data_IF_630013480690
#
_entry.id   IF_630013480690
#
_cell.length_a   1.000
_cell.length_b   1.000
_cell.length_c   1.000
_cell.angle_alpha   90.00
_cell.angle_beta   90.00
_cell.angle_gamma   90.00
#
_symmetry.space_group_name_H-M   'P 1'
#
loop_
_entity.id
_entity.type
_entity.pdbx_description
1 polymer ?
#
# COMPACT_ATOMS: atom_id res chain seq x y z
N UNK A 1 -58.45 -61.46 -26.02
CA UNK A 1 -58.29 -60.35 -26.63
C UNK A 1 -57.42 -59.25 -25.31
N UNK A 2 -56.21 -59.12 -25.95
CA UNK A 2 -55.21 -58.44 -24.96
C UNK A 2 -55.47 -56.88 -25.07
N UNK A 3 -55.81 -56.07 -24.37
CA UNK A 3 -55.72 -54.42 -24.30
C UNK A 3 -54.09 -54.14 -23.63
N UNK A 4 -53.52 -53.16 -24.65
CA UNK A 4 -52.37 -52.73 -23.88
C UNK A 4 -52.22 -51.43 -23.78
N UNK A 5 -51.65 -51.23 -22.12
CA UNK A 5 -51.51 -50.56 -21.45
C UNK A 5 -50.67 -49.10 -21.92
N UNK A 6 -50.34 -47.94 -21.59
CA UNK A 6 -49.41 -46.89 -22.21
C UNK A 6 -48.96 -46.72 -20.88
N UNK A 7 -47.80 -46.62 -20.78
CA UNK A 7 -46.93 -45.90 -20.06
C UNK A 7 -46.61 -45.34 -19.91
N UNK A 8 -46.81 -43.87 -19.61
CA UNK A 8 -46.35 -42.62 -20.18
C UNK A 8 -45.27 -42.56 -18.77
N UNK A 9 -44.13 -42.50 -19.17
CA UNK A 9 -43.09 -41.58 -18.07
C UNK A 9 -42.85 -40.00 -18.11
N UNK A 10 -43.18 -39.65 -17.02
CA UNK A 10 -43.60 -38.13 -16.60
C UNK A 10 -41.66 -37.80 -16.53
N UNK A 11 -40.77 -37.63 -17.24
CA UNK A 11 -39.67 -36.74 -16.91
C UNK A 11 -39.98 -35.74 -16.36
N UNK A 12 -39.36 -34.97 -15.35
CA UNK A 12 -39.30 -34.06 -14.46
C UNK A 12 -38.15 -33.45 -14.55
N UNK A 13 -37.77 -32.38 -15.54
CA UNK A 13 -37.21 -31.52 -15.84
C UNK A 13 -36.52 -30.68 -14.64
N UNK A 14 -35.49 -30.98 -13.86
CA UNK A 14 -34.86 -29.92 -12.84
C UNK A 14 -33.89 -28.79 -13.66
N UNK A 15 -34.89 -27.62 -13.52
CA UNK A 15 -33.85 -26.52 -14.05
C UNK A 15 -33.20 -26.07 -13.06
N UNK A 16 -31.53 -26.11 -13.25
CA UNK A 16 -30.82 -25.61 -12.36
C UNK A 16 -30.34 -24.06 -12.26
N UNK A 17 -31.18 -23.14 -11.56
CA UNK A 17 -30.77 -22.11 -11.79
C UNK A 17 -29.42 -21.99 -11.20
N UNK A 18 -28.29 -21.72 -12.36
CA UNK A 18 -26.99 -21.02 -12.32
C UNK A 18 -27.43 -19.85 -11.71
N UNK A 19 -27.03 -19.39 -10.54
CA UNK A 19 -26.67 -17.99 -10.15
C UNK A 19 -25.11 -18.00 -10.61
N UNK A 20 -25.58 -16.70 -11.32
CA UNK A 20 -23.99 -15.93 -11.96
C UNK A 20 -24.17 -15.41 -11.13
N UNK A 21 -23.19 -15.42 -10.45
CA UNK A 21 -22.57 -14.57 -9.27
C UNK A 21 -21.44 -13.25 -10.16
N UNK A 22 -22.23 -12.62 -10.18
CA UNK A 22 -21.33 -11.09 -11.03
C UNK A 22 -20.59 -11.31 -9.90
N UNK A 23 -19.27 -11.44 -10.57
CA UNK A 23 -17.58 -10.85 -10.42
C UNK A 23 -17.44 -8.89 -9.94
N UNK A 24 -17.83 -8.69 -8.57
CA UNK A 24 -17.94 -7.18 -8.52
C UNK A 24 -16.37 -7.33 -8.80
N UNK A 25 -16.21 -6.72 -10.10
CA UNK A 25 -14.81 -5.91 -10.49
C UNK A 25 -14.79 -4.41 -9.65
N UNK A 26 -13.15 -4.36 -9.49
CA UNK A 26 -12.69 -3.13 -9.14
C UNK A 26 -13.67 -2.17 -9.82
N UNK A 27 -13.85 -1.16 -9.39
CA UNK A 27 -14.99 -0.01 -9.96
C UNK A 27 -13.83 0.60 -11.14
N UNK A 28 -13.96 0.70 -12.19
CA UNK A 28 -13.21 1.55 -13.00
C UNK A 28 -13.05 3.40 -12.32
N UNK A 29 -11.73 3.55 -12.82
CA UNK A 29 -11.20 4.86 -12.40
C UNK A 29 -11.28 5.55 -13.69
N UNK A 30 -11.45 6.52 -13.62
CA UNK A 30 -11.33 8.12 -14.47
C UNK A 30 -9.95 7.79 -15.26
N UNK A 31 -8.90 7.63 -13.81
CA UNK A 31 -7.39 7.94 -14.46
C UNK A 31 -6.91 6.38 -15.16
N UNK A 32 -7.82 5.45 -15.42
CA UNK A 32 -7.33 4.20 -15.61
C UNK A 32 -6.25 3.48 -14.38
N UNK A 33 -6.30 4.26 -13.13
CA UNK A 33 -5.36 3.64 -11.68
C UNK A 33 -6.13 3.15 -11.19
N UNK A 34 -5.24 1.78 -10.80
CA UNK A 34 -5.61 0.97 -9.31
C UNK A 34 -5.24 1.69 -8.24
N UNK A 35 -6.37 1.73 -7.24
CA UNK A 35 -6.03 2.46 -6.34
C UNK A 35 -6.17 1.03 -4.98
N UNK A 36 -5.03 0.83 -3.82
CA UNK A 36 -5.28 0.47 -3.04
C UNK A 36 -5.26 1.01 -1.28
N UNK A 37 -5.53 0.06 -0.80
CA UNK A 37 -5.42 0.80 1.22
C UNK A 37 -4.55 0.13 1.83
N UNK A 38 -3.53 0.97 2.43
CA UNK A 38 -2.39 0.12 3.09
C UNK A 38 -3.13 -0.09 4.65
N UNK A 39 -3.08 -1.69 4.84
CA UNK A 39 -4.36 -2.24 6.14
C UNK A 39 -3.86 -1.20 7.07
N UNK A 40 -2.71 -0.40 7.50
CA UNK A 40 -2.60 0.45 8.86
C UNK A 40 -3.55 1.71 8.75
N UNK A 41 -4.26 1.89 7.77
CA UNK A 41 -5.45 2.66 7.88
C UNK A 41 -6.39 2.33 8.68
N UNK A 42 -6.81 0.84 8.62
CA UNK A 42 -7.89 0.28 9.16
C UNK A 42 -7.52 -0.77 10.77
N UNK A 43 -6.15 -0.30 11.00
CA UNK A 43 -5.69 -1.34 12.34
C UNK A 43 -6.43 -1.29 13.27
N UNK A 44 -7.23 -0.69 13.43
CA UNK A 44 -7.98 -0.84 14.29
C UNK A 44 -9.44 -1.52 14.38
N UNK A 45 -9.77 -2.25 13.08
CA UNK A 45 -10.91 -2.89 12.10
C UNK A 45 -10.58 -4.14 11.81
N UNK A 46 -8.64 -4.18 11.78
CA UNK A 46 -8.77 -5.63 11.67
C UNK A 46 -8.76 -6.82 12.27
N UNK A 47 -9.01 -6.83 13.81
CA UNK A 47 -9.72 -7.67 14.47
C UNK A 47 -10.73 -9.25 13.83
N UNK A 48 -11.77 -8.13 13.02
CA UNK A 48 -12.24 -8.73 11.53
C UNK A 48 -12.20 -8.33 10.43
N UNK A 49 -10.76 -9.12 10.06
CA UNK A 49 -10.02 -8.99 8.92
C UNK A 49 -10.40 -9.36 7.67
N UNK A 50 -11.55 -10.16 7.57
CA UNK A 50 -12.24 -10.68 6.20
C UNK A 50 -13.54 -9.63 6.33
N UNK A 51 -14.36 -8.78 7.36
CA UNK A 51 -15.31 -7.84 7.21
C UNK A 51 -14.55 -6.82 6.43
N UNK A 52 -13.20 -6.07 6.74
CA UNK A 52 -12.87 -5.08 6.83
C UNK A 52 -12.09 -5.26 5.02
N UNK A 53 -11.29 -5.98 5.00
CA UNK A 53 -11.22 -6.34 3.65
C UNK A 53 -12.16 -6.26 2.45
N UNK A 54 -13.65 -7.19 2.99
CA UNK A 54 -14.79 -7.05 2.08
C UNK A 54 -15.32 -5.20 2.30
N UNK A 55 -15.14 -4.39 3.07
CA UNK A 55 -15.75 -3.66 2.78
C UNK A 55 -14.71 -2.02 2.29
N UNK A 56 -13.33 -2.66 2.27
CA UNK A 56 -12.26 -2.51 1.29
C UNK A 56 -12.51 -2.61 -0.17
N UNK A 57 -12.85 -3.58 -0.68
CA UNK A 57 -13.39 -4.51 -2.20
C UNK A 57 -14.92 -3.47 -2.81
N UNK A 58 -15.96 -3.58 -0.96
CA UNK A 58 -16.93 -2.90 -1.58
C UNK A 58 -17.01 -1.15 -1.73
N UNK A 59 -16.25 -0.52 -1.35
CA UNK A 59 -15.57 0.63 -1.72
C UNK A 59 -15.50 1.00 -2.66
N UNK A 60 -14.61 -0.11 -3.68
CA UNK A 60 -13.94 0.17 -4.98
C UNK A 60 -12.57 -0.27 -5.50
N UNK A 61 -11.55 -0.05 -4.03
CA UNK A 61 -10.01 -0.65 -4.01
C UNK A 61 -10.02 -1.55 -4.89
N UNK A 62 -9.29 -1.79 -5.42
CA UNK A 62 -8.59 -3.06 -5.88
C UNK A 62 -7.55 -3.83 -5.47
N UNK A 63 -6.55 -3.44 -4.41
CA UNK A 63 -5.39 -3.97 -3.56
C UNK A 63 -5.35 -3.69 -2.06
N UNK A 64 -4.81 -4.45 -1.60
CA UNK A 64 -4.15 -3.97 -0.19
C UNK A 64 -2.43 -3.86 -0.03
N UNK A 65 -1.50 -3.44 0.26
CA UNK A 65 -0.77 -3.24 1.28
C UNK A 65 -0.98 -4.00 2.65
N UNK A 66 -0.10 -5.06 3.03
CA UNK A 66 -0.54 -5.67 4.19
C UNK A 66 0.52 -4.99 4.91
N UNK A 67 0.29 -5.85 6.69
CA UNK A 67 1.53 -4.80 7.52
C UNK A 67 1.33 -6.13 8.77
N UNK A 68 2.54 -5.86 9.35
CA UNK A 68 2.78 -6.94 10.13
C UNK A 68 1.51 -7.30 11.47
N UNK A 69 1.02 -6.87 11.81
CA UNK A 69 -0.37 -7.28 13.35
C UNK A 69 -1.16 -9.05 12.04
N UNK A 70 -1.34 -8.50 10.95
CA UNK A 70 -1.95 -9.68 10.26
C UNK A 70 -1.18 -10.67 9.63
N UNK A 71 0.48 -10.73 10.18
CA UNK A 71 1.14 -11.23 9.86
C UNK A 71 1.74 -12.97 10.53
N UNK A 72 0.51 -13.07 12.03
CA UNK A 72 -0.01 -14.09 12.78
C UNK A 72 -0.30 -15.17 12.07
N UNK A 73 -0.96 -14.95 10.95
CA UNK A 73 -1.78 -15.77 9.83
C UNK A 73 -1.10 -16.36 9.25
N UNK A 74 -0.58 -17.98 8.83
CA UNK A 74 -0.48 -18.48 7.79
C UNK A 74 -0.58 -17.88 6.65
N UNK A 75 0.81 -17.56 5.51
CA UNK A 75 0.57 -17.09 4.52
C UNK A 75 -0.06 -17.42 3.13
N UNK A 76 -0.36 -18.14 3.44
CA UNK A 76 -1.18 -19.24 2.28
C UNK A 76 -2.81 -18.64 2.67
N UNK A 77 -3.03 -18.72 3.90
CA UNK A 77 -4.34 -18.47 4.28
C UNK A 77 -4.73 -16.81 4.05
N UNK A 78 -3.95 -16.19 4.73
CA UNK A 78 -3.82 -14.66 4.14
C UNK A 78 -4.15 -14.94 2.26
N UNK A 79 -3.20 -14.90 1.78
CA UNK A 79 -3.17 -15.23 0.46
C UNK A 79 -4.68 -15.39 -0.42
N UNK A 80 -5.12 -16.77 0.33
CA UNK A 80 -6.40 -17.13 -0.05
C UNK A 80 -7.40 -15.95 0.36
N UNK A 81 -7.51 -15.77 1.48
CA UNK A 81 -8.67 -14.98 2.14
C UNK A 81 -8.92 -13.62 1.21
N UNK A 82 -7.63 -12.92 0.84
CA UNK A 82 -7.44 -11.16 0.03
C UNK A 82 -7.60 -11.63 -1.18
N UNK A 83 -7.38 -12.99 -1.82
CA UNK A 83 -8.18 -13.18 -3.35
C UNK A 83 -9.54 -14.03 -3.36
N UNK A 84 -9.65 -14.40 -2.15
CA UNK A 84 -11.55 -14.67 -2.12
C UNK A 84 -12.34 -13.62 -1.88
N UNK A 85 -11.87 -12.59 -1.40
CA UNK A 85 -13.02 -11.41 -1.24
C UNK A 85 -12.68 -10.68 -2.98
N UNK A 86 -11.80 -10.47 -4.02
CA UNK A 86 -11.57 -10.17 -4.89
C UNK A 86 -10.16 -9.15 -4.97
N UNK A 87 -9.60 -8.97 -3.77
CA UNK A 87 -8.37 -7.61 -3.89
C UNK A 87 -6.95 -8.63 -4.20
N UNK A 88 -6.25 -7.99 -4.66
CA UNK A 88 -4.73 -8.05 -4.95
C UNK A 88 -4.40 -7.55 -3.08
N UNK A 89 -3.30 -8.40 -3.19
CA UNK A 89 -1.98 -7.48 -2.07
C UNK A 89 -0.61 -7.71 -2.82
N UNK A 90 0.04 -6.80 -3.81
CA UNK A 90 1.10 -6.82 -4.60
C UNK A 90 2.07 -6.27 -3.49
N UNK A 91 2.10 -5.55 -2.38
CA UNK A 91 2.90 -5.07 -1.43
C UNK A 91 2.72 -5.65 -0.01
N UNK A 92 3.93 -5.07 0.69
CA UNK A 92 3.69 -5.51 2.54
C UNK A 92 4.78 -4.73 3.33
N UNK A 93 4.42 -4.45 4.35
CA UNK A 93 5.05 -3.30 5.22
C UNK A 93 5.76 -4.84 6.06
N UNK A 94 7.04 -4.75 6.46
CA UNK A 94 7.58 -5.22 7.15
C UNK A 94 8.53 -4.32 8.48
N UNK A 95 8.29 -4.80 9.67
CA UNK A 95 9.30 -4.05 10.83
C UNK A 95 10.97 -4.57 10.34
N UNK A 96 11.84 -3.40 10.33
CA UNK A 96 13.54 -3.63 10.10
C UNK A 96 13.97 -5.03 10.75
N UNK A 97 13.49 -5.15 12.35
CA UNK A 97 14.18 -6.51 12.70
C UNK A 97 14.01 -7.57 12.32
N UNK A 98 12.90 -7.41 11.91
CA UNK A 98 12.12 -9.13 11.03
C UNK A 98 12.42 -9.46 10.21
N UNK A 99 12.78 -8.40 9.16
CA UNK A 99 13.01 -8.44 7.65
C UNK A 99 13.84 -9.80 7.17
N UNK A 100 14.58 -9.93 7.76
CA UNK A 100 15.16 -11.59 7.13
C UNK A 100 14.27 -12.71 7.59
N UNK A 101 13.86 -12.62 8.59
CA UNK A 101 13.34 -13.76 9.12
C UNK A 101 11.82 -13.80 8.50
N UNK A 102 11.04 -13.09 7.43
CA UNK A 102 10.07 -12.39 7.06
C UNK A 102 9.94 -12.67 5.48
N UNK A 103 11.01 -12.89 4.43
CA UNK A 103 11.17 -13.17 3.73
C UNK A 103 10.61 -14.40 2.78
N UNK A 104 10.41 -15.29 3.23
CA UNK A 104 10.17 -16.48 2.53
C UNK A 104 8.86 -16.38 2.96
N UNK A 105 7.88 -15.59 4.04
CA UNK A 105 7.03 -15.15 4.56
C UNK A 105 6.14 -15.08 3.22
N UNK A 106 6.92 -13.42 2.87
CA UNK A 106 6.45 -12.87 1.81
C UNK A 106 6.37 -13.01 0.56
N UNK A 107 7.57 -14.23 0.24
CA UNK A 107 7.21 -14.55 -1.30
C UNK A 107 5.83 -15.57 -1.10
N UNK A 108 5.67 -16.73 -0.14
CA UNK A 108 4.68 -17.41 0.06
C UNK A 108 3.40 -16.45 0.20
N UNK A 109 3.13 -15.62 0.67
CA UNK A 109 1.86 -14.74 0.82
C UNK A 109 2.05 -14.33 -0.93
N UNK A 110 2.66 -14.24 -1.45
CA UNK A 110 2.53 -14.09 -3.28
C UNK A 110 2.93 -12.18 -3.43
N UNK A 111 3.43 -11.99 -2.36
CA UNK A 111 3.70 -10.22 -2.56
C UNK A 111 4.82 -9.86 -4.06
N UNK A 112 4.87 -9.05 -4.97
CA UNK A 112 5.25 -8.25 -5.89
C UNK A 112 6.56 -7.74 -4.91
N UNK A 113 6.08 -6.46 -3.62
CA UNK A 113 7.18 -5.96 -2.99
C UNK A 113 7.21 -6.34 -1.51
N UNK A 114 8.22 -6.24 -0.61
CA UNK A 114 8.44 -6.11 0.39
C UNK A 114 9.27 -4.73 1.17
N UNK A 115 8.49 -4.26 1.84
CA UNK A 115 8.82 -2.91 1.94
C UNK A 115 8.94 -2.69 3.78
N UNK A 116 10.29 -2.13 3.84
CA UNK A 116 10.51 -1.65 4.97
C UNK A 116 9.90 -0.12 5.31
N UNK A 117 9.02 -0.06 6.49
CA UNK A 117 8.67 1.53 6.42
C UNK A 117 9.45 2.40 7.68
N UNK A 118 10.67 1.57 7.91
CA UNK A 118 11.11 2.31 8.91
C UNK A 118 12.61 1.41 9.72
N UNK A 119 13.43 2.58 9.89
CA UNK A 119 14.22 2.09 10.36
C UNK A 119 14.44 2.69 11.83
N UNK A 120 14.94 1.83 12.86
CA UNK A 120 15.01 1.86 14.23
C UNK A 120 15.63 3.30 14.78
N UNK A 121 14.52 3.79 15.37
CA UNK A 121 14.83 5.02 16.09
C UNK A 121 16.25 5.98 16.72
N UNK A 122 16.68 4.76 17.55
CA UNK A 122 18.47 5.20 17.29
C UNK A 122 19.49 5.80 16.40
N UNK A 123 18.92 5.07 15.17
CA UNK A 123 19.70 5.31 14.06
C UNK A 123 19.48 6.64 13.61
N UNK A 124 18.04 7.36 13.68
CA UNK A 124 17.70 8.33 12.90
C UNK A 124 19.00 9.97 13.39
N UNK A 125 19.51 9.82 14.46
CA UNK A 125 20.18 11.13 14.88
C UNK A 125 22.08 11.36 14.39
N UNK A 126 22.13 10.40 13.60
CA UNK A 126 23.55 10.55 12.91
C UNK A 126 23.65 9.83 11.17
N UNK A 127 24.09 10.47 10.59
CA UNK A 127 24.26 9.85 9.06
C UNK A 127 25.11 8.63 9.29
N UNK A 128 25.74 8.31 10.30
CA UNK A 128 26.34 7.27 10.06
C UNK A 128 25.03 5.82 10.68
N UNK A 129 23.82 6.25 11.71
CA UNK A 129 23.01 5.40 11.69
C UNK A 129 22.44 5.05 10.65
N UNK A 130 22.28 6.00 9.38
CA UNK A 130 21.66 5.97 8.33
C UNK A 130 22.69 4.89 7.10
N UNK A 131 23.83 4.78 7.36
CA UNK A 131 24.82 4.13 6.15
C UNK A 131 24.52 2.91 7.21
N UNK A 132 24.79 2.52 8.19
CA UNK A 132 24.58 1.12 9.04
C UNK A 132 23.29 0.58 8.67
N UNK A 133 22.03 1.24 8.23
CA UNK A 133 20.51 0.90 7.89
C UNK A 133 20.79 0.61 6.36
N UNK A 134 21.65 1.14 5.16
CA UNK A 134 21.58 1.39 4.04
C UNK A 134 22.16 -0.32 3.93
N UNK A 135 23.64 -0.62 4.72
CA UNK A 135 24.29 -1.65 4.84
C UNK A 135 23.48 -2.73 5.26
N UNK A 136 22.30 -2.77 6.20
CA UNK A 136 22.01 -3.85 6.78
C UNK A 136 20.94 -3.82 5.61
N UNK A 137 20.03 -2.94 4.73
CA UNK A 137 18.88 -2.82 3.83
C UNK A 137 19.44 -3.73 2.52
N UNK A 138 20.60 -3.41 1.98
CA UNK A 138 20.89 -4.12 1.02
C UNK A 138 21.51 -5.14 1.25
N UNK A 139 21.78 -6.22 2.09
CA UNK A 139 21.79 -7.49 2.15
C UNK A 139 20.47 -8.15 2.12
N UNK A 140 19.52 -7.49 3.15
CA UNK A 140 17.83 -7.83 2.81
C UNK A 140 17.13 -7.76 0.99
N UNK A 141 17.65 -6.70 0.69
CA UNK A 141 16.98 -7.46 -0.72
C UNK A 141 17.86 -7.62 -1.42
N UNK A 142 19.07 -8.22 -1.22
CA UNK A 142 20.23 -9.06 -1.94
C UNK A 142 18.66 -10.69 -2.08
N UNK A 143 18.48 -10.93 -0.57
CA UNK A 143 18.14 -12.13 0.03
C UNK A 143 16.27 -11.84 -0.41
N UNK A 144 15.66 -10.97 -0.46
CA UNK A 144 14.87 -10.58 -1.13
C UNK A 144 14.71 -11.32 -2.37
N UNK A 145 15.77 -10.36 -3.08
CA UNK A 145 15.67 -10.91 -5.03
C UNK A 145 15.68 -12.37 -5.10
N UNK A 146 16.49 -12.63 -4.40
CA UNK A 146 16.72 -14.63 -4.29
C UNK A 146 15.53 -15.42 -4.06
N UNK A 147 14.70 -15.00 -3.53
CA UNK A 147 13.44 -15.16 -3.08
C UNK A 147 12.71 -14.40 -4.31
N UNK A 148 12.55 -14.03 -5.34
CA UNK A 148 11.62 -13.28 -6.22
C UNK A 148 10.94 -12.54 -5.87
N UNK A 149 11.54 -11.53 -4.70
CA UNK A 149 10.81 -10.28 -4.25
C UNK A 149 11.47 -9.14 -4.68
N UNK A 150 11.22 -7.74 -4.87
CA UNK A 150 11.53 -7.03 -4.69
C UNK A 150 11.50 -5.96 -3.52
N UNK A 151 12.53 -5.35 -3.15
CA UNK A 151 12.70 -4.88 -2.11
C UNK A 151 12.64 -3.32 -1.75
N UNK A 152 12.30 -2.84 -1.26
CA UNK A 152 11.84 -1.35 -1.09
C UNK A 152 11.81 -0.97 -0.02
N UNK A 153 11.72 0.22 0.17
CA UNK A 153 12.02 1.54 1.56
C UNK A 153 10.76 2.80 1.41
N UNK A 154 9.90 2.93 2.35
CA UNK A 154 8.82 4.24 2.90
C UNK A 154 9.51 5.06 3.48
N UNK A 155 10.31 6.08 3.03
CA UNK A 155 10.65 7.25 4.04
C UNK A 155 9.60 8.06 4.75
N UNK A 156 9.90 8.76 5.95
CA UNK A 156 8.58 9.46 6.56
C UNK A 156 9.84 10.57 6.58
N UNK A 157 9.17 11.45 7.68
CA UNK A 157 9.59 12.77 7.42
C UNK A 157 10.95 12.95 8.11
N UNK A 158 11.01 12.13 9.30
CA UNK A 158 12.51 12.34 9.85
C UNK A 158 13.82 12.11 9.31
N UNK A 159 13.53 11.68 7.81
CA UNK A 159 15.21 10.97 7.50
C UNK A 159 15.10 12.54 6.24
N UNK A 160 14.50 13.13 6.33
CA UNK A 160 14.68 14.85 5.41
C UNK A 160 15.26 15.95 6.99
N UNK A 161 15.29 15.40 7.72
CA UNK A 161 15.77 16.23 9.06
C UNK A 161 17.47 16.57 8.25
N UNK A 162 17.88 17.29 8.74
CA UNK A 162 19.15 17.93 8.45
C UNK A 162 19.99 17.76 9.91
N UNK A 163 20.80 16.90 9.50
CA UNK A 163 21.72 16.51 10.31
C UNK A 163 23.39 17.09 9.82
N UNK A 164 24.02 16.68 11.09
CA UNK A 164 26.16 16.82 10.70
C UNK A 164 25.99 15.80 9.69
N UNK A 165 26.36 16.45 8.33
CA UNK A 165 26.97 15.76 7.16
C UNK A 165 25.75 15.28 6.53
N UNK A 166 24.57 15.86 6.86
CA UNK A 166 23.46 15.89 5.09
C UNK A 166 22.12 15.29 5.89
N UNK A 167 21.50 15.08 5.13
CA UNK A 167 20.12 14.53 5.25
C UNK A 167 20.22 12.88 5.37
N UNK A 168 19.52 12.14 6.02
CA UNK A 168 19.55 10.48 6.29
C UNK A 168 18.71 10.07 5.08
N UNK A 169 17.85 11.03 4.42
CA UNK A 169 17.41 10.53 3.43
C UNK A 169 18.53 10.25 1.68
N UNK A 170 18.82 10.93 1.69
CA UNK A 170 20.12 11.26 0.67
C UNK A 170 21.41 10.50 1.30
N UNK A 171 21.66 10.22 2.15
CA UNK A 171 22.19 9.08 3.04
C UNK A 171 22.11 7.78 1.64
N UNK A 172 20.36 7.17 2.47
CA UNK A 172 19.59 6.43 1.90
C UNK A 172 19.55 5.98 0.52
N UNK A 173 19.71 7.14 -0.09
CA UNK A 173 19.54 7.01 -1.81
C UNK A 173 20.61 6.69 -2.36
N UNK A 174 21.83 7.41 -1.61
CA UNK A 174 23.17 7.20 -2.71
C UNK A 174 23.98 6.02 -1.86
N UNK A 175 23.63 4.81 -0.51
CA UNK A 175 24.22 3.92 -0.69
C UNK A 175 23.46 3.02 -0.75
N UNK A 176 22.05 3.09 -0.48
CA UNK A 176 20.98 1.73 -1.35
C UNK A 176 21.65 1.05 -2.65
N UNK A 177 21.87 -0.13 -2.86
CA UNK A 177 21.53 -1.14 -3.71
C UNK A 177 20.70 -0.66 -5.04
N UNK A 178 21.20 -0.35 -6.16
CA UNK A 178 20.29 0.00 -7.14
C UNK A 178 18.83 -0.84 -7.48
N UNK A 179 18.73 -1.49 -7.14
CA UNK A 179 17.47 -2.39 -7.15
C UNK A 179 16.48 -2.16 -6.18
N UNK A 180 16.82 -1.73 -4.85
CA UNK A 180 16.05 -1.19 -3.71
C UNK A 180 15.17 -0.24 -4.73
N UNK A 181 14.00 -0.40 -4.52
CA UNK A 181 13.07 0.79 -4.55
C UNK A 181 12.20 1.31 -3.70
N UNK A 182 11.64 2.55 -4.25
CA UNK A 182 11.11 3.84 -3.26
C UNK A 182 9.52 3.71 -3.42
N UNK A 183 9.15 3.65 -2.17
CA UNK A 183 8.12 3.77 -1.90
C UNK A 183 7.64 5.02 -1.39
N UNK A 184 7.43 6.35 -2.04
CA UNK A 184 7.47 7.38 -1.76
C UNK A 184 6.29 8.00 -0.92
N UNK A 185 5.78 8.72 0.51
CA UNK A 185 4.73 9.11 1.05
C UNK A 185 4.86 10.19 0.86
N UNK A 186 3.91 10.76 -0.44
CA UNK A 186 3.73 12.33 -0.31
C UNK A 186 2.97 13.09 0.58
N UNK A 187 2.60 12.82 1.92
CA UNK A 187 2.36 13.92 2.89
C UNK A 187 3.63 14.03 3.81
N UNK A 188 4.62 12.46 3.92
CA UNK A 188 5.79 12.78 4.92
C UNK A 188 6.77 13.42 4.26
N UNK A 189 6.71 13.81 2.68
CA UNK A 189 7.66 14.56 1.92
C UNK A 189 7.17 15.91 1.79
N UNK A 190 6.03 16.20 2.09
CA UNK A 190 5.08 17.17 1.64
C UNK A 190 5.37 17.85 3.57
N UNK A 191 5.35 17.02 4.44
CA UNK A 191 5.49 17.43 6.03
C UNK A 191 6.74 18.14 6.31
N UNK A 192 7.97 16.87 5.90
CA UNK A 192 9.03 17.62 5.96
C UNK A 192 9.36 18.82 4.81
N UNK A 193 8.49 19.45 4.71
CA UNK A 193 9.12 21.12 3.69
C UNK A 193 9.41 20.75 2.24
N UNK A 194 9.16 19.28 1.58
CA UNK A 194 10.14 18.90 0.67
C UNK A 194 8.92 18.65 -0.77
N UNK A 195 9.82 19.16 -1.64
CA UNK A 195 8.97 18.96 -3.29
C UNK A 195 8.70 18.05 -3.58
N UNK A 196 7.61 16.93 -3.06
CA UNK A 196 6.91 15.77 -3.52
C UNK A 196 7.29 15.53 -5.23
N UNK A 197 7.28 16.09 -6.17
CA UNK A 197 7.38 16.40 -7.65
C UNK A 197 8.95 16.31 -7.68
N UNK A 198 9.74 16.91 -7.01
CA UNK A 198 10.96 17.17 -7.13
C UNK A 198 11.73 15.68 -6.69
N UNK A 199 10.97 15.37 -5.51
CA UNK A 199 12.05 13.89 -5.04
C UNK A 199 11.71 12.76 -6.32
N UNK A 200 10.44 12.44 -6.66
CA UNK A 200 9.74 11.66 -7.61
C UNK A 200 11.12 11.70 -8.75
N UNK A 201 11.31 12.88 -9.85
CA UNK A 201 12.23 13.07 -10.60
C UNK A 201 13.29 12.72 -10.10
N UNK A 202 14.25 13.45 -9.06
CA UNK A 202 15.48 12.63 -8.68
C UNK A 202 15.70 11.28 -8.30
N UNK A 203 14.90 10.46 -8.08
CA UNK A 203 14.55 9.28 -7.35
C UNK A 203 13.84 8.26 -8.73
N UNK A 204 13.86 8.62 -10.16
CA UNK A 204 12.03 8.32 -11.15
C UNK A 204 13.38 6.58 -10.92
N UNK A 205 14.40 5.89 -10.68
CA UNK A 205 14.93 5.24 -11.32
C UNK A 205 14.88 4.08 -10.25
N UNK A 206 14.17 4.39 -9.12
CA UNK A 206 13.88 3.84 -7.82
C UNK A 206 12.52 3.81 -7.65
N UNK A 207 11.52 4.83 -8.00
CA UNK A 207 10.33 4.94 -7.96
C UNK A 207 9.15 3.88 -8.11
N UNK A 208 8.34 3.00 -7.42
CA UNK A 208 7.78 2.49 -8.35
C UNK A 208 6.52 2.45 -7.24
N UNK A 209 6.41 2.73 -5.84
CA UNK A 209 4.94 2.87 -5.24
C UNK A 209 4.80 3.99 -4.64
N UNK A 210 3.40 4.75 -4.47
CA UNK A 210 2.71 6.11 -3.74
C UNK A 210 2.25 5.67 -2.20
N UNK A 211 2.33 6.40 -1.38
CA UNK A 211 1.14 6.32 -0.80
C UNK A 211 0.96 7.41 -0.83
N UNK A 212 -0.73 7.40 -0.51
CA UNK A 212 -1.40 8.68 -1.30
C UNK A 212 -2.13 8.91 0.02
N UNK A 213 -2.15 10.34 1.25
CA UNK A 213 -2.14 10.78 2.34
C UNK A 213 -2.32 12.51 1.92
N UNK A 214 -3.31 13.26 2.12
CA UNK A 214 -3.31 14.60 1.96
C UNK A 214 -2.82 15.41 3.13
N UNK A 215 -2.58 16.15 3.07
CA UNK A 215 -2.12 17.47 4.39
C UNK A 215 -3.08 18.77 4.50
N UNK A 216 -3.74 18.83 5.56
CA UNK A 216 -4.46 20.07 5.77
C UNK A 216 -3.74 21.45 5.76
N UNK A 217 -4.13 22.81 5.46
CA UNK A 217 -3.39 24.23 4.78
C UNK A 217 -2.87 24.49 6.46
N UNK A 218 -1.75 24.06 6.81
CA UNK A 218 -0.73 24.38 8.11
C UNK A 218 0.66 25.07 7.56
N UNK A 219 0.94 25.49 8.55
CA UNK A 219 2.79 26.45 7.99
C UNK A 219 2.88 25.75 8.79
N UNK A 220 4.65 25.57 9.06
CA UNK A 220 5.77 24.85 9.46
C UNK A 220 5.72 23.32 8.80
N UNK A 221 6.85 23.23 9.42
CA UNK A 221 7.25 21.63 8.66
C UNK A 221 7.70 20.66 10.47
N UNK A 222 7.40 19.05 10.14
CA UNK A 222 7.73 18.44 11.34
C UNK A 222 8.85 17.14 10.75
N UNK A 223 9.78 17.18 11.84
CA UNK A 223 10.55 15.93 11.53
C UNK A 223 10.31 14.67 12.30
N UNK A 224 9.45 14.64 13.41
CA UNK A 224 8.84 14.05 14.19
C UNK A 224 7.83 13.25 13.90
N UNK A 225 7.92 12.12 13.54
CA UNK A 225 6.75 10.93 13.07
C UNK A 225 6.03 10.57 14.59
N UNK A 226 5.38 11.59 15.05
CA UNK A 226 4.54 11.33 16.33
C UNK A 226 3.40 11.76 16.01
N UNK A 227 2.47 11.09 16.79
CA UNK A 227 1.00 11.51 16.54
C UNK A 227 0.36 13.00 17.04
N UNK A 228 1.31 13.64 17.89
CA UNK A 228 0.69 15.12 18.49
C UNK A 228 1.01 16.33 17.29
N UNK A 229 0.22 16.79 16.72
CA UNK A 229 0.15 17.79 15.44
C UNK A 229 0.73 17.34 14.25
N UNK A 230 -0.08 16.51 13.90
CA UNK A 230 -0.53 15.69 12.41
C UNK A 230 -1.48 16.45 11.83
N UNK A 231 -1.10 16.40 10.14
CA UNK A 231 -1.93 17.33 9.64
C UNK A 231 -3.02 16.67 8.35
N UNK A 232 -3.17 15.21 8.82
CA UNK A 232 -3.65 14.32 8.27
C UNK A 232 -4.89 14.94 7.23
N UNK A 233 -5.15 14.56 6.48
CA UNK A 233 -6.48 14.70 5.59
C UNK A 233 -6.39 13.71 4.63
N UNK A 234 -7.97 13.59 4.22
CA UNK A 234 -8.44 12.49 2.92
C UNK A 234 -8.42 13.64 1.70
N UNK A 235 -7.40 12.27 0.90
CA UNK A 235 -7.13 12.74 -0.76
C UNK A 235 -8.33 13.88 -1.27
N UNK A 236 -7.65 15.52 -1.82
CA UNK A 236 -8.58 16.18 -2.22
C UNK A 236 -9.23 17.35 -1.52
N UNK A 237 -8.87 16.54 -0.10
CA UNK A 237 -9.29 17.53 1.02
C UNK A 237 -8.11 18.71 1.64
N UNK A 238 -7.02 18.31 1.30
CA UNK A 238 -5.74 19.09 1.60
C UNK A 238 -5.20 20.16 0.79
N UNK A 239 -3.70 20.09 0.99
CA UNK A 239 -3.04 21.34 -0.21
C UNK A 239 -2.26 20.33 -0.89
N UNK A 240 -2.49 18.89 -1.39
CA UNK A 240 -1.42 18.47 -2.30
C UNK A 240 -2.13 18.56 -4.07
N UNK A 241 -1.76 18.88 -4.76
CA UNK A 241 -2.21 18.60 -6.24
C UNK A 241 -2.16 17.21 -6.67
N UNK A 242 -3.12 16.05 -6.21
CA UNK A 242 -3.23 15.31 -6.78
C UNK A 242 -2.99 14.64 -8.21
N UNK A 243 -3.53 15.50 -9.04
CA UNK A 243 -3.64 15.16 -10.48
C UNK A 243 -2.37 15.44 -10.90
N UNK A 244 -1.41 16.74 -11.00
CA UNK A 244 -0.53 16.85 -10.73
C UNK A 244 0.80 15.34 -10.49
N UNK A 245 0.35 15.08 -9.46
CA UNK A 245 1.24 14.28 -8.33
C UNK A 245 1.14 13.25 -8.98
N UNK A 246 0.01 12.10 -8.90
CA UNK A 246 -0.33 10.98 -9.58
C UNK A 246 -0.15 11.21 -11.23
N UNK A 247 -0.19 11.77 -12.56
CA UNK A 247 -0.09 11.88 -13.40
C UNK A 247 1.68 12.15 -13.64
N UNK A 248 2.59 12.76 -12.71
CA UNK A 248 3.84 13.01 -12.57
C UNK A 248 4.58 11.04 -12.40
N UNK A 249 3.66 10.63 -10.98
CA UNK A 249 4.26 9.88 -10.68
C UNK A 249 4.06 8.16 -11.72
N UNK A 250 2.47 7.73 -12.52
CA UNK A 250 2.78 7.15 -13.59
C UNK A 250 3.76 7.54 -14.50
N UNK A 251 3.82 9.05 -15.39
CA UNK A 251 4.80 9.22 -16.10
C UNK A 251 6.23 8.26 -15.84
N UNK A 252 6.74 8.71 -14.94
CA UNK A 252 8.20 8.60 -13.88
C UNK A 252 7.97 6.55 -13.60
N UNK A 253 6.93 5.86 -14.33
CA UNK A 253 7.06 4.39 -14.06
C UNK A 253 6.18 4.01 -12.77
N UNK A 254 6.03 4.85 -11.64
CA UNK A 254 4.91 4.22 -9.96
C UNK A 254 3.89 3.37 -10.94
N UNK A 255 3.65 2.17 -10.10
CA UNK A 255 2.23 1.02 -10.81
C UNK A 255 1.85 0.97 -9.59
N UNK A 256 1.97 1.22 -8.83
CA UNK A 256 0.86 0.94 -7.40
C UNK A 256 0.86 2.19 -6.51
N UNK A 257 -0.31 2.14 -6.18
CA UNK A 257 -0.74 3.44 -5.52
C UNK A 257 -1.75 2.98 -4.02
N UNK A 258 -1.31 3.15 -2.53
CA UNK A 258 -2.32 2.89 -2.21
C UNK A 258 -2.63 4.53 -1.14
N UNK A 259 -3.74 4.64 -0.70
CA UNK A 259 -4.16 5.24 0.31
C UNK A 259 -4.01 4.67 2.09
N UNK A 260 -3.33 5.93 2.58
CA UNK A 260 -2.12 5.35 3.86
C UNK A 260 -2.71 6.65 4.47
N UNK A 261 -4.14 6.54 5.02
CA UNK A 261 -4.20 7.26 6.12
C UNK A 261 -3.85 7.11 7.66
N UNK A 262 -2.70 7.52 7.97
CA UNK A 262 -2.21 7.21 9.79
C UNK A 262 -3.21 7.94 10.61
N UNK A 263 -4.07 8.87 10.42
CA UNK A 263 -5.16 9.61 11.09
C UNK A 263 -6.00 10.53 10.41
N UNK A 264 -7.31 10.51 10.63
CA UNK A 264 -8.44 11.15 10.14
C UNK A 264 -9.19 11.80 11.73
N UNK A 265 -10.23 12.40 11.26
CA UNK A 265 -10.98 13.23 11.61
C UNK A 265 -12.53 12.43 11.38
N UNK A 266 -12.32 11.71 10.75
CA UNK A 266 -13.38 10.99 10.25
C UNK A 266 -13.60 9.59 10.97
N UNK A 267 -14.60 8.27 10.63
CA UNK A 267 -14.69 7.48 10.89
C UNK A 267 -14.00 6.90 9.57
N UNK A 268 -13.16 5.78 10.39
CA UNK A 268 -12.49 5.07 9.16
C UNK A 268 -13.25 4.23 7.72
N UNK A 269 -14.38 4.14 7.84
CA UNK A 269 -15.16 3.99 6.83
C UNK A 269 -15.29 5.08 5.60
N UNK A 270 -15.99 6.21 6.78
CA UNK A 270 -16.06 7.64 5.68
C UNK A 270 -14.86 8.16 4.92
N UNK A 271 -13.59 7.81 5.88
CA UNK A 271 -12.49 8.72 5.17
C UNK A 271 -11.71 7.92 3.81
N UNK A 272 -12.62 6.42 4.20
CA UNK A 272 -11.87 5.57 3.05
C UNK A 272 -12.77 5.93 1.63
N UNK A 273 -14.01 6.78 1.82
CA UNK A 273 -14.81 6.68 0.85
C UNK A 273 -14.72 8.00 0.55
N UNK A 274 -14.34 8.91 1.02
CA UNK A 274 -14.04 10.20 0.58
C UNK A 274 -13.09 9.99 -0.37
N UNK A 275 -11.91 9.66 0.13
CA UNK A 275 -10.50 9.18 -0.25
C UNK A 275 -11.05 8.64 -1.72
N UNK A 276 -11.97 7.62 -2.13
CA UNK A 276 -11.93 6.65 -2.94
C UNK A 276 -13.37 8.10 -4.01
N UNK A 277 -13.89 8.34 -3.55
CA UNK A 277 -14.54 9.13 -4.47
C UNK A 277 -13.88 10.34 -5.17
N UNK A 278 -12.67 10.86 -4.30
CA UNK A 278 -12.21 11.73 -4.91
C UNK A 278 -11.27 11.43 -6.03
N UNK A 279 -10.14 10.29 -5.68
CA UNK A 279 -9.43 9.31 -6.52
C UNK A 279 -9.96 9.05 -8.07
N UNK A 280 -11.05 8.29 -7.94
CA UNK A 280 -11.61 7.82 -8.76
C UNK A 280 -12.18 8.40 -9.98
N UNK A 281 -12.24 9.58 -9.64
CA UNK A 281 -12.92 10.75 -10.57
C UNK A 281 -11.51 11.59 -10.93
N UNK A 282 -10.54 11.72 -11.00
CA UNK A 282 -9.43 12.28 -11.18
C UNK A 282 -9.21 11.48 -12.64
N UNK A 283 -8.81 12.85 -13.71
CA UNK A 283 -8.08 12.29 -14.68
C UNK A 283 -6.69 12.61 -15.10
N UNK A 284 -5.70 11.79 -15.04
CA UNK A 284 -4.25 12.41 -14.97
C UNK A 284 -3.83 11.55 -16.08
#
# INVERSE_FOLDING_TARGET
>A
MLSRRHFVALTAATAGSVVATKSLNAASTRSGLEFGVQLFTVRNDIADLPATLRLIHQIGYASVETFPPIYDRPAKELRALIQGIGLKAPSGHFEYASLEAKVDYAAELGLEYMICPMIPQQMWGSVDGFHQAADHLNKIAERARAAGLKFGYHPHNYEFKQLAGGRGFDVLMRDFDPSIRLELDIYWAAEAGQDPLALMRQNRQRLALIHIKDRKPVTGFTFAPTPAGFHFTEAGSGTIDWKTVLGEARHLGATQFFVDQDGSDLPVEQSLRVNWNYLSQLSV
#
